data_IF_994669237002
#
_entry.id   IF_994669237002
#
_cell.length_a   1.000
_cell.length_b   1.000
_cell.length_c   1.000
_cell.angle_alpha   90.00
_cell.angle_beta   90.00
_cell.angle_gamma   90.00
#
_symmetry.space_group_name_H-M   'P 1'
#
loop_
_entity.id
_entity.type
_entity.pdbx_description
1 polymer ?
#
# COMPACT_ATOMS: atom_id res chain seq x y z
N UNK A 1 -0.16 29.66 42.60
CA UNK A 1 1.37 29.11 42.47
C UNK A 1 1.31 27.35 43.18
N UNK A 2 -0.04 26.98 43.10
CA UNK A 2 0.61 25.50 43.42
C UNK A 2 0.94 24.62 42.26
N UNK A 3 1.13 25.12 41.23
CA UNK A 3 0.69 24.01 39.87
C UNK A 3 2.43 23.52 39.52
N UNK A 4 3.34 24.31 40.10
CA UNK A 4 4.91 24.14 39.79
C UNK A 4 5.84 23.41 40.88
N UNK A 5 5.10 23.74 41.89
CA UNK A 5 5.76 22.40 43.02
C UNK A 5 4.93 21.13 42.67
N UNK A 6 3.74 20.98 42.15
CA UNK A 6 3.40 19.11 42.19
C UNK A 6 4.32 18.85 40.76
N UNK A 7 4.63 19.90 40.03
CA UNK A 7 5.17 19.07 38.70
C UNK A 7 6.46 18.29 38.69
N UNK A 8 7.70 19.79 39.33
CA UNK A 8 8.50 19.30 39.99
C UNK A 8 9.03 18.00 40.76
N UNK A 9 7.85 18.10 41.54
CA UNK A 9 8.13 16.28 42.53
C UNK A 9 8.05 15.20 41.44
N UNK A 10 6.74 15.31 40.82
CA UNK A 10 6.30 14.31 39.20
C UNK A 10 7.78 13.74 38.76
N UNK A 11 8.55 14.57 38.10
CA UNK A 11 9.89 14.70 37.52
C UNK A 11 10.85 13.82 38.74
N UNK A 12 11.33 14.32 39.90
CA UNK A 12 12.11 13.94 40.80
C UNK A 12 11.44 12.10 41.11
N UNK A 13 9.95 12.00 41.47
CA UNK A 13 9.25 10.23 41.37
C UNK A 13 9.95 9.92 40.27
N UNK A 14 10.25 10.23 38.88
CA UNK A 14 10.67 9.55 38.02
C UNK A 14 12.63 8.95 37.88
N UNK A 15 12.91 10.24 38.66
CA UNK A 15 14.14 9.76 38.69
C UNK A 15 14.43 8.95 39.12
N UNK A 16 13.55 8.64 40.12
CA UNK A 16 14.00 7.55 41.38
C UNK A 16 14.22 5.94 40.76
N UNK A 17 13.42 5.83 39.69
CA UNK A 17 13.47 4.78 38.56
C UNK A 17 15.24 4.37 37.67
N UNK A 18 15.49 5.42 37.95
CA UNK A 18 16.58 5.26 37.02
C UNK A 18 18.49 5.29 37.61
N UNK A 19 18.92 4.67 37.35
CA UNK A 19 20.55 4.41 37.85
C UNK A 19 21.09 5.56 37.28
N UNK A 20 21.18 6.99 37.89
CA UNK A 20 22.52 7.75 36.91
C UNK A 20 23.76 8.02 37.48
N UNK A 21 23.57 6.61 37.75
CA UNK A 21 25.38 6.46 37.55
C UNK A 21 25.67 6.38 36.29
N UNK A 22 27.06 6.86 36.23
CA UNK A 22 27.64 6.59 34.39
C UNK A 22 27.96 5.27 34.17
N UNK A 23 28.45 4.83 34.84
CA UNK A 23 28.80 3.29 34.87
C UNK A 23 27.93 2.46 34.30
N UNK A 24 26.35 2.76 34.93
CA UNK A 24 25.05 1.91 34.79
C UNK A 24 24.12 2.57 34.03
N UNK A 25 24.47 4.04 33.48
CA UNK A 25 23.91 4.63 32.92
C UNK A 25 22.97 3.61 30.78
N UNK A 26 21.50 3.29 30.79
CA UNK A 26 21.33 2.53 29.99
C UNK A 26 21.72 3.35 28.10
N UNK A 27 22.17 4.71 28.19
CA UNK A 27 22.49 5.49 26.72
C UNK A 27 23.74 5.14 26.35
N UNK A 28 25.14 4.66 27.52
CA UNK A 28 26.27 4.47 26.72
C UNK A 28 26.97 3.58 25.80
N UNK A 29 28.05 4.02 25.40
CA UNK A 29 28.76 3.67 23.93
C UNK A 29 28.10 3.74 22.49
N UNK A 30 27.94 3.31 21.86
CA UNK A 30 27.14 3.05 20.75
C UNK A 30 25.84 3.66 20.36
N UNK A 31 24.78 3.24 21.87
CA UNK A 31 23.42 3.27 21.41
C UNK A 31 23.11 4.57 21.03
N UNK A 32 23.56 5.88 21.78
CA UNK A 32 23.17 7.47 21.38
C UNK A 32 23.07 7.50 19.69
N UNK A 33 23.97 7.00 19.16
CA UNK A 33 24.57 6.81 17.25
C UNK A 33 23.46 6.17 17.00
N UNK A 34 23.54 4.52 17.39
CA UNK A 34 22.16 3.87 16.86
C UNK A 34 20.94 3.74 16.49
N UNK A 35 20.54 4.73 17.62
CA UNK A 35 19.38 5.26 17.68
C UNK A 35 19.31 6.60 16.51
N UNK A 36 20.33 7.61 16.68
CA UNK A 36 20.23 8.96 15.75
C UNK A 36 20.52 7.94 14.07
N UNK A 37 20.88 7.31 13.74
CA UNK A 37 21.00 6.38 12.48
C UNK A 37 19.93 5.54 12.31
N UNK A 38 18.83 4.89 13.16
CA UNK A 38 18.01 4.32 12.96
C UNK A 38 16.63 5.44 12.98
N UNK A 39 16.87 6.38 13.35
CA UNK A 39 16.06 8.20 13.13
C UNK A 39 16.36 8.47 11.90
N UNK A 40 17.76 8.77 11.00
CA UNK A 40 17.60 8.97 9.92
C UNK A 40 17.03 7.57 9.02
N UNK A 41 16.86 6.47 9.27
CA UNK A 41 16.22 5.98 8.10
C UNK A 41 14.62 6.06 8.49
N UNK A 42 14.49 6.13 9.37
CA UNK A 42 12.93 6.59 9.72
C UNK A 42 12.52 7.70 9.13
N UNK A 43 13.11 8.92 8.13
CA UNK A 43 12.59 10.01 7.87
C UNK A 43 13.17 10.88 8.96
N UNK A 44 13.98 11.00 9.49
CA UNK A 44 14.76 11.93 10.64
C UNK A 44 13.19 11.68 12.07
N UNK A 45 12.13 11.26 11.84
CA UNK A 45 11.37 10.97 13.26
C UNK A 45 10.92 9.41 13.69
N UNK A 46 11.42 9.16 15.01
CA UNK A 46 11.18 7.83 15.62
C UNK A 46 9.49 8.23 16.16
N UNK A 47 8.91 6.56 16.32
CA UNK A 47 7.46 7.04 16.93
C UNK A 47 7.77 7.52 18.24
N UNK A 48 8.58 7.23 19.08
CA UNK A 48 8.61 8.11 20.41
C UNK A 48 8.95 8.81 20.23
N UNK A 49 9.46 9.67 18.88
CA UNK A 49 9.65 11.49 19.02
C UNK A 49 8.02 11.90 18.73
N UNK A 50 7.17 11.09 17.34
CA UNK A 50 6.03 11.38 17.42
C UNK A 50 5.13 11.62 18.80
N UNK A 51 5.24 10.74 19.67
CA UNK A 51 4.71 10.44 21.47
C UNK A 51 5.15 11.79 21.79
N UNK A 52 6.15 12.29 21.61
CA UNK A 52 6.75 13.37 22.44
C UNK A 52 5.98 14.68 22.43
N UNK A 53 6.48 14.86 20.79
CA UNK A 53 5.61 16.10 20.09
C UNK A 53 3.67 16.15 20.17
N UNK A 54 3.75 14.66 20.19
CA UNK A 54 1.75 14.67 20.66
C UNK A 54 1.82 15.22 21.84
N UNK A 55 2.34 14.65 22.98
CA UNK A 55 2.78 15.23 24.36
C UNK A 55 2.86 16.68 24.54
N UNK A 56 2.86 17.39 23.22
CA UNK A 56 3.43 19.16 23.07
C UNK A 56 5.07 19.45 23.44
N UNK A 57 6.02 18.63 23.34
CA UNK A 57 7.14 18.15 23.72
C UNK A 57 8.09 19.06 22.45
N UNK A 58 8.79 20.02 22.62
CA UNK A 58 8.84 20.37 21.04
C UNK A 58 10.12 19.93 20.79
N UNK A 59 10.23 20.00 19.65
CA UNK A 59 12.08 19.37 19.62
C UNK A 59 12.72 18.33 20.06
N UNK A 60 12.21 17.11 19.89
CA UNK A 60 12.18 15.86 20.48
C UNK A 60 13.42 15.50 19.96
N UNK A 61 13.93 15.23 19.14
CA UNK A 61 15.76 15.35 18.88
C UNK A 61 16.89 15.59 19.58
N UNK A 62 16.51 16.99 20.34
CA UNK A 62 17.45 17.73 21.11
C UNK A 62 17.23 17.06 22.60
N UNK A 63 16.27 16.17 23.06
CA UNK A 63 16.69 15.49 24.51
C UNK A 63 16.52 14.50 24.27
N UNK A 64 16.17 13.33 22.75
CA UNK A 64 16.14 12.12 23.47
C UNK A 64 17.15 11.84 21.72
N UNK A 65 18.40 10.64 21.75
CA UNK A 65 18.41 10.04 23.31
C UNK A 65 19.03 11.34 24.45
N UNK A 66 19.10 10.62 25.30
CA UNK A 66 19.72 11.65 26.17
C UNK A 66 21.48 10.81 26.57
N UNK A 67 22.31 11.51 26.45
CA UNK A 67 23.51 11.10 26.16
C UNK A 67 24.19 11.39 27.97
N UNK A 68 24.20 12.17 29.01
CA UNK A 68 24.32 12.07 30.00
C UNK A 68 23.26 11.64 31.19
N UNK A 69 23.42 11.41 32.03
CA UNK A 69 22.63 11.52 33.34
C UNK A 69 21.42 12.87 33.23
N UNK A 70 22.16 13.84 33.31
CA UNK A 70 21.68 15.40 33.24
C UNK A 70 20.55 15.50 31.55
N UNK A 71 20.86 14.91 31.16
CA UNK A 71 19.78 14.94 30.03
C UNK A 71 18.78 14.25 29.92
N UNK A 72 19.18 13.00 30.63
CA UNK A 72 18.11 12.05 30.91
C UNK A 72 17.01 12.59 31.59
N UNK A 73 17.25 13.45 33.06
CA UNK A 73 16.75 14.53 33.62
C UNK A 73 15.35 15.51 33.28
N UNK A 74 16.52 15.52 32.15
CA UNK A 74 15.64 17.13 31.15
C UNK A 74 14.67 16.45 30.35
N UNK A 75 14.95 15.43 30.36
CA UNK A 75 13.65 14.42 29.31
C UNK A 75 12.79 14.27 30.38
N UNK A 76 13.14 13.67 31.35
CA UNK A 76 11.90 13.35 32.04
C UNK A 76 10.58 14.69 32.90
N UNK A 77 12.10 15.37 32.60
CA UNK A 77 11.22 16.60 32.98
C UNK A 77 10.51 17.12 31.76
N UNK A 78 10.84 17.26 30.75
CA UNK A 78 10.20 17.72 29.29
C UNK A 78 8.85 16.70 29.69
N UNK A 79 8.81 15.13 29.91
CA UNK A 79 7.78 14.58 29.98
C UNK A 79 6.91 14.70 30.57
N UNK A 80 7.32 15.09 32.30
CA UNK A 80 6.24 15.83 33.54
C UNK A 80 5.80 16.88 33.05
N UNK A 81 6.12 17.92 32.19
CA UNK A 81 5.65 19.05 31.45
C UNK A 81 5.07 18.91 30.62
N UNK A 82 4.92 17.73 30.18
CA UNK A 82 3.74 17.25 28.49
C UNK A 82 2.54 17.55 29.23
N UNK A 83 1.57 17.95 28.31
CA UNK A 83 0.18 17.66 27.84
C UNK A 83 -0.56 16.56 28.48
N UNK A 84 -0.25 15.40 28.69
CA UNK A 84 -0.42 14.39 28.61
C UNK A 84 -0.86 14.21 30.15
N UNK A 85 -1.79 12.94 29.84
CA UNK A 85 -2.09 12.61 31.49
C UNK A 85 -1.06 11.43 32.36
N UNK A 86 -1.62 11.78 33.46
CA UNK A 86 -0.45 10.82 34.44
C UNK A 86 -0.15 8.99 33.42
N UNK A 87 -1.75 8.62 32.81
CA UNK A 87 -0.70 7.31 32.45
C UNK A 87 0.10 7.42 30.91
N UNK A 88 0.17 8.22 30.23
CA UNK A 88 0.70 8.66 28.71
C UNK A 88 2.29 8.71 29.21
N UNK A 89 2.20 9.59 30.40
CA UNK A 89 3.39 10.35 30.56
C UNK A 89 4.33 8.70 31.59
N UNK A 90 3.47 8.09 32.04
CA UNK A 90 4.23 6.62 32.84
C UNK A 90 4.62 5.96 31.71
N UNK A 91 4.07 5.83 30.81
CA UNK A 91 4.32 4.93 29.04
C UNK A 91 5.56 5.48 28.39
N UNK A 92 5.57 6.95 28.75
CA UNK A 92 6.74 7.54 28.18
C UNK A 92 7.71 6.96 28.74
N UNK A 93 7.91 7.24 30.29
CA UNK A 93 8.40 7.04 30.74
C UNK A 93 9.27 5.35 31.00
N UNK A 94 7.99 4.38 31.09
CA UNK A 94 8.25 3.13 30.42
C UNK A 94 9.01 2.46 29.45
N UNK A 95 8.77 2.94 28.31
CA UNK A 95 9.55 3.14 27.42
C UNK A 95 11.46 3.36 27.40
N UNK A 96 11.49 4.33 27.80
CA UNK A 96 12.66 4.83 28.62
C UNK A 96 13.23 3.71 29.76
N UNK A 97 12.95 3.35 30.49
CA UNK A 97 13.32 1.99 30.99
C UNK A 97 13.60 0.96 30.17
N UNK A 98 13.30 0.64 29.69
CA UNK A 98 13.16 -0.18 28.75
C UNK A 98 15.00 -0.89 27.83
N UNK A 99 15.40 0.54 28.08
CA UNK A 99 16.75 0.60 27.88
C UNK A 99 17.84 0.29 29.05
N UNK A 100 17.46 -0.47 30.11
CA UNK A 100 18.11 -1.08 30.71
C UNK A 100 18.35 -2.84 30.28
N UNK A 101 17.09 -2.90 29.76
CA UNK A 101 16.87 -4.64 29.27
C UNK A 101 17.35 -5.17 30.46
N UNK A 102 16.73 -4.99 31.66
CA UNK A 102 17.17 -5.59 33.37
C UNK A 102 15.57 -6.28 34.13
N UNK A 103 14.72 -5.48 33.24
CA UNK A 103 13.23 -5.93 33.75
C UNK A 103 12.63 -5.14 34.75
N UNK A 104 13.74 -3.99 34.84
CA UNK A 104 12.70 -2.80 35.80
C UNK A 104 11.60 -1.94 35.20
N UNK A 105 11.50 -2.30 34.14
CA UNK A 105 10.53 -1.52 33.85
C UNK A 105 9.05 -2.44 34.19
N UNK A 106 9.11 -3.82 34.49
CA UNK A 106 7.66 -4.62 34.84
C UNK A 106 7.75 -3.90 36.50
N UNK A 107 9.07 -4.02 37.12
CA UNK A 107 8.28 -3.15 38.44
C UNK A 107 7.90 -1.34 38.10
N UNK A 108 8.16 -1.22 37.73
CA UNK A 108 7.43 0.19 37.76
C UNK A 108 6.38 0.09 36.49
N UNK A 109 6.00 -0.83 35.85
CA UNK A 109 4.40 -1.08 35.71
C UNK A 109 3.47 -1.53 37.01
N UNK A 110 4.06 -2.19 37.42
CA UNK A 110 3.44 -2.74 38.66
C UNK A 110 3.17 -1.46 39.77
N UNK A 111 3.90 -0.56 39.66
CA UNK A 111 4.40 0.38 41.15
C UNK A 111 3.25 1.26 40.27
N UNK A 112 3.28 2.01 39.21
CA UNK A 112 2.45 3.12 38.09
C UNK A 112 0.57 1.99 37.82
N UNK A 113 0.37 0.92 37.95
CA UNK A 113 -0.48 0.22 37.55
C UNK A 113 -0.80 0.86 35.95
N UNK A 114 0.17 0.64 35.39
CA UNK A 114 -0.03 1.08 34.26
C UNK A 114 -0.89 -0.04 33.05
N UNK A 115 -1.98 -0.15 32.91
CA UNK A 115 -2.72 -1.44 32.15
C UNK A 115 -2.43 -2.06 31.15
N UNK A 116 -2.36 -3.24 31.02
CA UNK A 116 -1.06 -3.67 30.06
C UNK A 116 -1.95 -3.96 28.31
N UNK A 117 -2.54 -2.87 28.08
CA UNK A 117 -2.77 -2.68 26.88
C UNK A 117 -2.13 -1.65 26.12
N UNK A 118 -1.52 -0.39 26.83
CA UNK A 118 -0.93 0.67 27.35
C UNK A 118 1.02 0.14 27.29
N UNK A 119 1.13 -0.74 27.99
CA UNK A 119 2.54 -1.29 28.43
C UNK A 119 2.84 -2.22 26.67
N UNK A 120 2.22 -3.04 26.72
CA UNK A 120 2.11 -3.75 25.21
C UNK A 120 2.15 -3.23 23.96
N UNK A 121 1.72 -1.69 24.05
CA UNK A 121 1.29 -1.05 22.96
C UNK A 121 3.28 0.11 22.67
N UNK A 122 3.43 -0.08 24.04
CA UNK A 122 4.80 0.64 24.23
C UNK A 122 5.88 -0.11 24.20
N UNK A 123 6.01 -1.65 24.39
CA UNK A 123 6.78 -2.55 23.65
C UNK A 123 6.97 -2.32 22.74
N UNK A 124 5.26 -2.57 21.61
CA UNK A 124 5.25 -2.67 20.20
C UNK A 124 6.31 -1.79 19.32
N UNK A 125 6.22 -0.27 20.07
CA UNK A 125 6.86 0.85 19.94
C UNK A 125 8.15 0.80 19.85
N UNK A 126 8.66 0.29 21.32
CA UNK A 126 10.49 0.46 21.42
C UNK A 126 10.91 -0.50 20.26
N UNK A 127 10.37 -1.86 19.92
CA UNK A 127 10.85 -3.27 19.15
C UNK A 127 11.02 -2.23 17.87
N UNK A 128 9.85 -1.49 17.28
CA UNK A 128 10.04 -1.08 16.16
C UNK A 128 11.05 0.19 15.94
N UNK A 129 11.53 0.73 17.06
CA UNK A 129 12.19 2.41 17.12
C UNK A 129 13.49 1.30 17.59
N UNK A 130 13.66 0.72 17.94
CA UNK A 130 15.23 0.12 18.42
C UNK A 130 15.31 -0.97 17.06
N UNK A 131 14.53 -1.69 16.27
CA UNK A 131 14.51 -2.30 15.54
C UNK A 131 15.34 -3.71 15.83
N UNK A 132 14.74 -4.11 17.19
CA UNK A 132 15.38 -5.25 18.13
C UNK A 132 14.02 -6.19 18.46
N UNK A 133 13.97 -7.32 17.98
CA UNK A 133 13.37 -8.57 17.55
C UNK A 133 11.83 -7.78 17.13
N UNK A 134 11.77 -7.33 15.81
CA UNK A 134 10.85 -6.13 15.09
C UNK A 134 9.61 -7.61 14.81
N UNK A 135 9.96 -8.72 15.17
CA UNK A 135 8.74 -9.95 14.57
C UNK A 135 8.09 -9.27 15.97
N UNK A 136 8.09 -9.28 16.87
CA UNK A 136 7.60 -9.22 18.03
C UNK A 136 6.54 -7.86 18.10
N UNK A 137 7.33 -6.74 17.83
CA UNK A 137 6.07 -6.11 17.58
C UNK A 137 4.75 -6.02 16.92
N UNK A 138 5.04 -7.33 15.64
CA UNK A 138 3.93 -7.15 14.69
C UNK A 138 2.79 -8.11 15.54
N UNK A 139 3.25 -9.34 16.27
CA UNK A 139 2.51 -9.84 17.01
C UNK A 139 2.43 -9.41 18.14
N UNK A 140 2.55 -8.14 18.87
CA UNK A 140 1.94 -7.65 20.07
C UNK A 140 0.68 -6.69 18.83
N UNK A 141 0.79 -5.92 17.79
CA UNK A 141 0.11 -5.32 17.29
C UNK A 141 -1.06 -5.81 16.91
N UNK A 142 -0.98 -6.98 16.33
CA UNK A 142 -2.04 -7.81 16.24
C UNK A 142 -3.37 -8.62 16.85
N UNK A 143 -3.03 -7.78 18.10
CA UNK A 143 -4.12 -7.65 19.11
C UNK A 143 -5.12 -6.17 18.71
N UNK A 144 -6.30 -7.10 18.83
CA UNK A 144 -7.60 -5.90 18.44
C UNK A 144 -7.44 -4.69 19.09
N UNK A 145 -7.35 -4.88 20.53
CA UNK A 145 -8.02 -3.88 21.33
C UNK A 145 -6.46 -2.99 21.59
N UNK A 146 -5.60 -3.02 20.85
CA UNK A 146 -4.81 -1.96 20.83
C UNK A 146 -4.71 -0.88 19.83
N UNK A 147 -5.22 0.34 20.23
CA UNK A 147 -5.11 1.32 19.23
C UNK A 147 -3.84 1.98 18.41
N UNK A 148 -4.13 1.01 17.24
CA UNK A 148 -3.03 1.26 16.07
C UNK A 148 -2.76 2.34 15.40
N UNK A 149 -2.65 3.89 15.88
CA UNK A 149 -2.53 4.95 15.25
C UNK A 149 -0.67 4.90 14.60
N UNK A 150 -0.44 5.46 13.31
CA UNK A 150 0.72 5.33 12.34
C UNK A 150 1.44 4.15 11.75
N UNK A 151 0.11 3.82 11.19
CA UNK A 151 0.46 2.64 10.20
C UNK A 151 1.97 2.42 9.56
N UNK A 152 2.24 4.41 8.67
CA UNK A 152 3.32 4.62 7.78
C UNK A 152 4.57 4.36 8.78
N UNK A 153 4.26 4.60 9.77
CA UNK A 153 5.64 4.65 10.73
C UNK A 153 5.65 3.16 11.02
N UNK A 154 4.79 2.79 11.26
CA UNK A 154 5.31 0.79 11.60
C UNK A 154 5.35 0.16 10.13
N UNK A 155 5.26 0.86 9.15
CA UNK A 155 5.26 -0.18 7.93
C UNK A 155 6.85 0.31 7.41
N UNK A 156 7.38 2.02 7.77
CA UNK A 156 8.44 2.27 7.53
C UNK A 156 9.87 1.21 8.47
N UNK A 157 9.41 0.92 9.31
CA UNK A 157 10.15 0.47 10.76
C UNK A 157 10.26 -0.82 9.89
N UNK A 158 9.40 -1.50 9.41
CA UNK A 158 9.43 -2.78 9.28
C UNK A 158 10.54 -2.85 7.76
N UNK A 159 9.90 -2.02 6.75
CA UNK A 159 10.73 -1.88 5.88
C UNK A 159 12.45 -2.43 6.22
N UNK A 160 12.54 -1.73 7.34
CA UNK A 160 14.06 -1.42 7.67
C UNK A 160 15.04 -3.11 7.95
N UNK A 161 14.11 -4.20 8.41
CA UNK A 161 14.35 -5.45 8.44
C UNK A 161 14.95 -6.43 7.08
N UNK A 162 15.63 -6.95 7.72
CA UNK A 162 15.93 -8.03 6.39
C UNK A 162 15.00 -8.95 5.30
N UNK A 163 13.86 -9.45 6.55
CA UNK A 163 13.11 -9.98 6.46
C UNK A 163 11.81 -8.88 6.30
N UNK A 164 11.86 -7.75 5.66
CA UNK A 164 10.72 -6.81 5.71
C UNK A 164 9.55 -7.00 4.86
N UNK A 165 9.55 -8.03 3.36
CA UNK A 165 8.48 -8.33 2.78
C UNK A 165 7.71 -9.11 3.31
N UNK A 166 8.45 -10.15 3.93
CA UNK A 166 7.06 -10.87 5.07
C UNK A 166 6.49 -10.48 5.95
N UNK A 167 7.20 -9.83 6.90
CA UNK A 167 6.78 -8.21 7.72
C UNK A 167 5.34 -7.83 7.72
N UNK A 168 5.92 -6.94 6.59
CA UNK A 168 4.77 -6.47 6.26
C UNK A 168 3.23 -6.98 5.69
N UNK A 169 3.71 -7.85 5.01
CA UNK A 169 2.73 -8.82 4.78
C UNK A 169 2.00 -8.90 6.14
N UNK A 170 2.44 -9.77 7.22
CA UNK A 170 1.54 -10.27 8.07
C UNK A 170 1.38 -8.98 8.66
N UNK A 171 1.84 -8.13 9.50
CA UNK A 171 1.32 -6.77 9.47
C UNK A 171 -0.36 -6.39 9.04
N UNK A 172 0.13 -6.42 7.58
CA UNK A 172 -1.17 -5.62 6.81
C UNK A 172 -2.40 -6.62 7.04
N UNK A 173 -2.01 -8.11 7.13
CA UNK A 173 -2.76 -9.35 7.27
C UNK A 173 -3.78 -9.37 8.38
N UNK A 174 -2.63 -9.52 9.41
CA UNK A 174 -3.34 -9.47 10.91
C UNK A 174 -3.86 -8.13 11.55
N UNK A 175 -3.07 -6.93 11.00
CA UNK A 175 -3.70 -6.04 12.09
C UNK A 175 -4.64 -4.98 11.07
N UNK A 176 -4.53 -5.25 9.58
CA UNK A 176 -5.48 -4.74 8.64
C UNK A 176 -6.00 -3.21 8.99
N UNK A 177 -4.90 -2.42 8.94
CA UNK A 177 -4.48 -1.24 8.70
C UNK A 177 -5.26 -0.50 8.11
N UNK A 178 -5.70 0.48 7.86
CA UNK A 178 -5.98 1.61 6.77
C UNK A 178 -5.21 1.82 6.35
N UNK A 179 -4.53 1.58 5.04
CA UNK A 179 -3.38 1.76 4.32
C UNK A 179 -3.80 3.49 3.00
N UNK A 180 -3.73 4.77 3.24
CA UNK A 180 -3.98 5.68 2.89
C UNK A 180 -2.80 6.39 2.21
N UNK A 181 -1.57 5.98 2.67
CA UNK A 181 -0.23 6.54 2.03
C UNK A 181 0.03 6.00 0.64
N UNK A 182 0.36 6.79 -0.38
CA UNK A 182 1.27 6.17 -1.47
C UNK A 182 1.61 5.25 -1.30
N UNK A 183 3.17 5.82 -0.48
CA UNK A 183 4.13 4.82 -0.04
C UNK A 183 3.99 3.45 0.43
N UNK A 184 2.99 3.52 1.35
CA UNK A 184 2.65 2.34 2.02
C UNK A 184 1.96 1.32 1.38
N UNK A 185 1.30 1.62 0.26
CA UNK A 185 0.46 1.19 -0.43
C UNK A 185 1.22 0.56 -1.39
N UNK A 186 2.28 0.90 -1.72
CA UNK A 186 3.05 0.63 -2.90
C UNK A 186 4.21 -0.45 -2.58
N UNK A 187 4.67 0.11 -1.27
CA UNK A 187 5.71 -0.96 -0.32
C UNK A 187 4.69 -2.48 0.16
N UNK A 188 3.55 -2.26 0.18
CA UNK A 188 2.47 -3.63 0.28
C UNK A 188 2.42 -4.80 -1.03
N UNK A 189 2.23 -3.45 -2.11
CA UNK A 189 2.10 -4.31 -3.41
C UNK A 189 3.39 -4.74 -3.80
N UNK A 190 4.38 -4.36 -3.36
CA UNK A 190 5.90 -4.97 -3.45
C UNK A 190 6.21 -6.53 -2.65
N UNK A 191 5.64 -5.74 -1.63
CA UNK A 191 5.81 -7.41 -0.46
C UNK A 191 4.19 -8.45 -0.78
N UNK A 192 3.81 -8.11 -1.14
CA UNK A 192 3.05 -8.74 -1.84
C UNK A 192 3.14 -9.76 -3.54
N UNK A 193 4.16 -8.83 -4.09
CA UNK A 193 4.78 -9.75 -5.92
C UNK A 193 5.89 -10.52 -5.13
N UNK A 194 6.86 -9.89 -3.94
CA UNK A 194 7.65 -10.94 -3.69
C UNK A 194 7.36 -12.61 -3.00
N UNK A 195 6.06 -12.76 -1.90
CA UNK A 195 5.12 -14.13 -2.41
C UNK A 195 4.86 -14.59 -3.30
N UNK A 196 3.67 -13.79 -4.10
CA UNK A 196 2.74 -14.15 -5.16
C UNK A 196 2.55 -13.18 -6.28
N UNK A 197 3.23 -12.93 -7.19
CA UNK A 197 2.69 -11.99 -8.54
C UNK A 197 1.22 -11.83 -8.09
N UNK A 198 0.59 -13.45 -8.25
CA UNK A 198 -0.91 -13.13 -8.22
C UNK A 198 -2.10 -12.31 -7.63
N UNK A 199 -1.46 -12.14 -6.50
CA UNK A 199 -1.97 -11.76 -5.33
C UNK A 199 -1.41 -10.32 -5.17
N UNK A 200 -0.12 -9.80 -5.50
CA UNK A 200 -0.02 -8.17 -6.12
C UNK A 200 -1.10 -7.83 -7.07
N UNK A 201 -0.91 -8.62 -8.47
CA UNK A 201 -1.82 -8.39 -9.66
C UNK A 201 -3.26 -8.26 -9.03
N UNK A 202 -4.18 -8.60 -7.84
CA UNK A 202 -5.00 -9.00 -7.53
C UNK A 202 -5.54 -7.56 -6.53
N UNK A 203 -4.01 -7.10 -6.18
CA UNK A 203 -4.46 -6.30 -5.58
C UNK A 203 -4.63 -4.69 -6.08
N UNK A 204 -4.02 -4.50 -7.69
CA UNK A 204 -4.06 -3.57 -8.44
C UNK A 204 -5.59 -3.31 -8.72
N UNK A 205 -6.31 -4.55 -8.91
CA UNK A 205 -7.48 -4.50 -9.22
C UNK A 205 -8.14 -4.02 -8.77
N UNK A 206 -8.49 -4.03 -7.34
CA UNK A 206 -8.80 -3.78 -6.10
C UNK A 206 -9.55 -1.82 -6.08
N UNK A 207 -8.20 -1.35 -7.14
CA UNK A 207 -8.87 0.22 -7.69
C UNK A 207 -9.68 0.64 -9.08
N UNK A 208 -9.98 1.51 -8.92
CA UNK A 208 -10.80 1.39 -10.10
C UNK A 208 -9.66 1.90 -11.70
N UNK A 209 -9.94 1.69 -12.81
CA UNK A 209 -9.29 1.86 -13.89
C UNK A 209 -9.04 2.92 -14.27
N UNK A 210 -9.84 4.06 -13.77
CA UNK A 210 -10.02 5.57 -13.83
C UNK A 210 -8.79 5.88 -12.70
N UNK A 211 -8.56 5.50 -11.44
CA UNK A 211 -7.68 6.00 -10.40
C UNK A 211 -6.11 5.50 -10.84
N UNK A 212 -5.13 6.91 -10.84
CA UNK A 212 -4.01 6.85 -11.20
C UNK A 212 -3.20 6.20 -10.01
N UNK A 213 -3.66 5.52 -9.05
CA UNK A 213 -3.18 4.48 -8.20
C UNK A 213 -3.02 3.09 -8.81
N UNK A 214 -4.24 2.94 -9.59
CA UNK A 214 -4.06 1.52 -10.00
C UNK A 214 -2.91 1.66 -11.32
N UNK A 215 -2.73 2.36 -12.28
CA UNK A 215 -1.46 2.32 -12.88
C UNK A 215 0.23 2.75 -12.40
N UNK A 216 0.02 3.27 -11.58
CA UNK A 216 1.30 3.65 -10.11
C UNK A 216 1.55 1.51 -9.97
N UNK A 217 0.48 0.88 -9.33
CA UNK A 217 0.57 -0.10 -9.04
C UNK A 217 1.00 -1.54 -10.37
N UNK A 218 0.55 -1.08 -11.06
CA UNK A 218 0.91 -2.18 -12.32
C UNK A 218 2.49 -1.74 -13.03
N UNK A 219 2.75 -0.71 -13.04
CA UNK A 219 4.33 -0.36 -12.96
C UNK A 219 5.04 -0.88 -11.82
N UNK A 220 4.88 -0.41 -10.48
CA UNK A 220 5.39 -1.47 -9.44
C UNK A 220 5.88 -2.45 -9.59
N UNK A 221 4.81 -3.25 -10.10
CA UNK A 221 4.60 -4.93 -10.15
C UNK A 221 5.59 -5.30 -11.30
N UNK A 222 5.63 -4.39 -12.42
CA UNK A 222 6.41 -4.46 -13.56
C UNK A 222 7.64 -4.31 -13.62
N UNK A 223 8.11 -3.16 -12.17
CA UNK A 223 9.64 -2.64 -12.07
C UNK A 223 10.40 -4.01 -10.66
N UNK A 224 9.25 -4.77 -10.12
CA UNK A 224 9.41 -5.46 -9.71
C UNK A 224 9.58 -6.64 -10.17
N UNK A 225 9.21 -6.83 -11.35
CA UNK A 225 9.92 -8.36 -12.37
C UNK A 225 10.82 -8.11 -12.80
N UNK A 226 11.07 -6.35 -12.68
CA UNK A 226 12.66 -6.27 -14.30
C UNK A 226 13.60 -5.92 -13.46
N UNK A 227 13.99 -5.06 -12.39
CA UNK A 227 14.99 -4.66 -11.94
C UNK A 227 15.12 -5.74 -10.62
N UNK A 228 16.09 -5.53 -9.79
CA UNK A 228 17.63 -4.95 -10.69
C UNK A 228 17.98 -6.40 -11.96
N UNK A 229 17.27 -6.95 -11.95
CA UNK A 229 17.57 -8.04 -13.46
C UNK A 229 15.85 -8.49 -13.45
N UNK A 230 15.78 -9.55 -14.34
CA UNK A 230 14.79 -9.73 -14.93
C UNK A 230 14.58 -11.46 -14.18
N UNK A 231 13.37 -10.93 -12.99
CA UNK A 231 12.78 -12.37 -12.69
C UNK A 231 12.00 -13.54 -13.32
N UNK A 232 12.60 -14.20 -13.82
CA UNK A 232 11.91 -15.39 -14.66
C UNK A 232 11.04 -15.42 -13.94
N UNK A 233 10.51 -16.32 -13.46
CA UNK A 233 9.33 -17.38 -12.60
C UNK A 233 8.02 -15.91 -12.35
N UNK A 234 8.22 -14.47 -11.90
CA UNK A 234 7.35 -14.08 -12.47
C UNK A 234 6.86 -13.61 -13.75
N UNK A 235 8.07 -13.48 -14.65
CA UNK A 235 7.66 -12.97 -16.30
C UNK A 235 6.52 -14.16 -16.88
N UNK A 236 7.15 -15.49 -16.45
CA UNK A 236 6.71 -16.95 -17.09
C UNK A 236 5.05 -16.43 -16.17
N UNK A 237 4.68 -16.02 -15.45
CA UNK A 237 3.07 -15.76 -14.62
C UNK A 237 2.56 -14.74 -15.64
N UNK A 238 3.63 -13.58 -15.63
CA UNK A 238 2.80 -12.69 -16.78
C UNK A 238 2.12 -12.71 -17.91
N UNK A 239 3.42 -14.12 -18.58
CA UNK A 239 2.45 -14.51 -20.08
C UNK A 239 1.56 -14.65 -19.73
N UNK A 240 1.22 -15.53 -18.90
CA UNK A 240 -0.04 -16.87 -18.81
C UNK A 240 -1.05 -15.94 -17.81
N UNK A 241 -1.10 -14.72 -17.38
CA UNK A 241 -2.11 -13.62 -16.89
C UNK A 241 -3.53 -14.05 -17.77
N UNK A 242 -4.10 -13.77 -17.37
CA UNK A 242 -5.64 -12.51 -18.03
C UNK A 242 -5.62 -11.32 -17.84
N UNK A 243 -5.17 -10.35 -19.05
CA UNK A 243 -4.81 -9.09 -18.47
C UNK A 243 -6.21 -8.75 -19.44
N UNK A 244 -6.96 -7.26 -18.65
CA UNK A 244 -8.08 -6.76 -19.00
C UNK A 244 -7.12 -5.70 -20.02
N UNK A 245 -8.36 -5.03 -20.87
CA UNK A 245 -7.86 -4.39 -21.97
C UNK A 245 -7.18 -3.21 -21.41
N UNK A 246 -7.63 -2.39 -20.63
CA UNK A 246 -6.79 -1.85 -19.81
C UNK A 246 -5.20 -2.12 -19.24
N UNK A 247 -5.23 -3.16 -18.66
CA UNK A 247 -3.69 -3.88 -18.46
C UNK A 247 -3.07 -3.97 -19.10
N UNK A 248 -3.63 -4.88 -21.01
CA UNK A 248 -2.89 -4.90 -21.79
C UNK A 248 -2.53 -3.53 -22.33
N UNK A 249 -3.26 -2.33 -21.99
CA UNK A 249 -2.79 -1.07 -22.95
C UNK A 249 -1.64 -0.39 -21.91
N UNK A 250 -1.52 -0.81 -20.67
CA UNK A 250 -0.71 -0.60 -19.74
C UNK A 250 0.70 -1.27 -19.65
N UNK A 251 1.01 -2.21 -20.03
CA UNK A 251 2.20 -3.19 -19.99
C UNK A 251 2.57 -2.60 -21.52
N UNK A 252 1.95 -2.60 -22.83
CA UNK A 252 2.36 -2.00 -23.81
C UNK A 252 2.85 -0.87 -23.45
N UNK A 253 2.60 0.36 -23.11
CA UNK A 253 2.45 1.21 -22.96
C UNK A 253 4.27 1.46 -22.29
N UNK A 254 3.90 0.82 -21.13
CA UNK A 254 5.64 0.51 -20.21
C UNK A 254 6.74 0.15 -21.35
N UNK A 255 6.62 -0.91 -22.81
CA UNK A 255 7.43 -1.45 -23.38
C UNK A 255 7.61 -0.09 -24.50
N UNK A 256 6.74 0.64 -24.66
CA UNK A 256 7.15 0.93 -25.57
C UNK A 256 7.67 2.68 -25.38
N UNK A 257 7.39 2.98 -23.96
CA UNK A 257 7.76 4.34 -23.35
C UNK A 257 8.71 3.75 -21.41
N UNK A 258 9.65 2.72 -21.37
CA UNK A 258 10.35 1.82 -20.49
C UNK A 258 10.66 3.46 -19.79
N UNK A 259 10.50 3.27 -18.35
CA UNK A 259 11.03 3.94 -17.67
C UNK A 259 12.63 4.42 -17.36
N UNK A 260 13.46 5.38 -17.00
CA UNK A 260 14.59 5.58 -17.24
C UNK A 260 15.51 5.06 -15.80
N UNK A 261 14.87 4.25 -15.19
CA UNK A 261 15.68 3.80 -14.23
C UNK A 261 15.72 2.19 -14.52
N UNK A 262 15.06 1.60 -15.63
CA UNK A 262 14.61 0.55 -15.82
C UNK A 262 16.53 -0.38 -16.77
N UNK A 263 17.07 -1.23 -16.35
CA UNK A 263 18.03 -1.65 -16.62
C UNK A 263 17.91 -1.97 -18.09
N UNK A 264 19.00 -1.64 -18.96
CA UNK A 264 19.05 -1.82 -20.33
C UNK A 264 18.90 -3.05 -20.60
N UNK A 265 19.27 -4.24 -19.79
CA UNK A 265 18.88 -5.19 -20.05
C UNK A 265 17.40 -6.19 -19.89
N UNK A 266 16.66 -5.35 -19.30
CA UNK A 266 15.47 -5.47 -18.99
C UNK A 266 14.47 -5.16 -19.79
N UNK A 267 14.83 -4.25 -20.53
CA UNK A 267 14.15 -3.56 -22.16
C UNK A 267 13.63 -4.50 -23.00
N UNK A 268 14.49 -5.28 -23.96
CA UNK A 268 14.24 -6.47 -24.10
C UNK A 268 13.38 -7.32 -23.57
N UNK A 269 13.45 -7.87 -22.63
CA UNK A 269 12.96 -9.03 -21.78
C UNK A 269 11.09 -8.42 -21.88
N UNK A 270 11.29 -7.26 -21.33
CA UNK A 270 9.51 -6.47 -21.74
C UNK A 270 9.07 -6.29 -23.01
N UNK A 271 9.92 -5.82 -24.04
CA UNK A 271 9.23 -5.88 -25.41
C UNK A 271 8.69 -7.64 -25.43
N UNK A 272 9.59 -8.56 -25.51
CA UNK A 272 9.17 -9.78 -25.99
C UNK A 272 8.12 -10.49 -25.37
N UNK A 273 8.11 -9.92 -23.99
CA UNK A 273 6.71 -10.55 -23.31
C UNK A 273 5.45 -9.74 -23.69
N UNK A 274 5.63 -8.94 -24.46
CA UNK A 274 4.45 -8.14 -25.10
C UNK A 274 4.17 -8.88 -26.57
N UNK A 275 5.61 -8.95 -26.98
CA UNK A 275 5.28 -9.58 -28.11
C UNK A 275 4.95 -11.29 -27.98
N UNK A 276 5.55 -11.97 -27.64
CA UNK A 276 5.25 -13.16 -27.17
C UNK A 276 3.44 -12.97 -26.90
N UNK A 277 2.88 -12.67 -26.24
CA UNK A 277 1.97 -12.58 -25.65
C UNK A 277 0.98 -12.29 -26.82
N UNK A 278 1.38 -11.73 -27.48
CA UNK A 278 0.14 -10.98 -28.54
C UNK A 278 0.11 -12.67 -29.13
N UNK A 279 1.42 -12.82 -29.80
CA UNK A 279 1.42 -14.42 -30.48
C UNK A 279 0.91 -15.06 -30.10
N UNK A 280 0.84 -15.41 -28.65
CA UNK A 280 -0.15 -16.85 -28.19
C UNK A 280 -1.52 -16.46 -28.02
N UNK A 281 -1.54 -14.61 -28.04
CA UNK A 281 -3.54 -14.72 -28.21
C UNK A 281 -3.81 -14.68 -29.88
N UNK A 282 -2.90 -15.08 -30.88
CA UNK A 282 -3.37 -14.83 -32.24
C UNK A 282 -3.52 -13.37 -32.65
N UNK A 283 -2.76 -12.69 -31.97
CA UNK A 283 -2.79 -11.11 -32.63
C UNK A 283 -1.78 -11.24 -33.28
N UNK A 284 -1.51 -11.69 -34.33
CA UNK A 284 0.39 -11.76 -34.98
C UNK A 284 0.55 -10.53 -36.13
N UNK A 285 -0.75 -9.60 -36.64
CA UNK A 285 -0.72 -8.37 -36.88
C UNK A 285 -0.48 -6.94 -35.82
N UNK A 286 -0.82 -7.48 -34.59
CA UNK A 286 -0.40 -6.61 -33.46
C UNK A 286 0.74 -6.71 -32.70
N UNK A 287 0.92 -7.56 -33.13
CA UNK A 287 2.74 -8.05 -32.60
C UNK A 287 3.84 -7.64 -33.71
N UNK A 288 3.40 -7.81 -34.82
CA UNK A 288 4.28 -7.03 -35.88
C UNK A 288 4.24 -5.42 -35.87
N UNK A 289 3.65 -5.01 -35.79
CA UNK A 289 3.34 -3.40 -35.20
C UNK A 289 3.78 -2.89 -34.74
N UNK A 290 3.69 -3.69 -33.04
CA UNK A 290 4.56 -2.86 -31.87
C UNK A 290 5.96 -3.89 -31.85
N UNK A 291 6.36 -4.31 -32.61
CA UNK A 291 7.78 -4.88 -33.19
C UNK A 291 8.55 -3.64 -34.10
N UNK A 292 7.98 -3.34 -34.85
CA UNK A 292 8.34 -2.16 -35.43
C UNK A 292 8.36 -0.75 -34.82
N UNK A 293 7.32 -0.59 -33.79
CA UNK A 293 7.62 0.73 -33.00
C UNK A 293 8.81 0.29 -32.17
N UNK A 294 8.79 -0.88 -31.53
CA UNK A 294 10.49 -1.05 -31.13
C UNK A 294 11.60 -0.79 -31.68
N UNK A 295 11.74 -0.95 -32.95
CA UNK A 295 12.86 -0.51 -33.50
C UNK A 295 13.07 0.72 -33.83
N UNK A 296 11.83 1.72 -33.72
CA UNK A 296 12.65 3.80 -33.48
C UNK A 296 13.39 3.36 -32.21
N UNK A 297 12.86 2.48 -31.40
CA UNK A 297 13.69 3.00 -29.57
C UNK A 297 15.03 2.25 -29.31
N UNK A 298 15.99 2.85 -29.73
CA UNK A 298 16.78 2.24 -29.10
C UNK A 298 17.93 2.49 -28.04
N UNK A 299 17.01 1.42 -27.61
CA UNK A 299 18.00 1.40 -25.93
C UNK A 299 18.04 -0.30 -25.50
N UNK A 300 18.81 -0.74 -25.01
CA UNK A 300 19.34 -2.19 -24.75
C UNK A 300 20.76 -2.27 -24.74
N UNK A 301 21.55 -1.91 -25.37
CA UNK A 301 23.14 -2.41 -25.71
C UNK A 301 23.26 -3.07 -26.44
N UNK A 302 24.72 -3.88 -26.58
CA UNK A 302 24.94 -5.09 -27.28
C UNK A 302 24.00 -6.69 -27.53
N UNK A 303 23.95 -7.20 -25.98
CA UNK A 303 23.13 -7.93 -25.91
C UNK A 303 21.50 -7.60 -26.56
N UNK A 304 20.92 -6.30 -25.76
CA UNK A 304 19.33 -5.89 -26.67
C UNK A 304 19.31 -5.99 -28.17
N UNK A 305 20.16 -4.99 -28.41
CA UNK A 305 20.60 -5.51 -30.04
C UNK A 305 20.15 -6.56 -30.50
N UNK A 306 21.28 -7.90 -29.79
CA UNK A 306 21.12 -9.16 -30.36
C UNK A 306 19.66 -9.68 -30.39
N UNK A 307 18.81 -9.45 -29.16
CA UNK A 307 17.59 -9.88 -28.64
C UNK A 307 16.37 -9.48 -29.77
N UNK A 308 16.69 -7.93 -29.98
CA UNK A 308 15.71 -7.20 -30.79
C UNK A 308 15.85 -7.54 -32.76
N UNK A 309 17.51 -7.94 -32.62
CA UNK A 309 17.43 -9.07 -34.23
C UNK A 309 16.90 -10.47 -34.33
N UNK A 310 16.56 -11.35 -32.69
CA UNK A 310 16.00 -12.60 -32.83
C UNK A 310 14.76 -12.82 -33.00
N UNK A 311 14.43 -11.40 -32.50
CA UNK A 311 12.45 -11.20 -32.49
C UNK A 311 11.80 -10.44 -33.34
N UNK A 312 13.02 -9.87 -34.30
CA UNK A 312 12.64 -9.25 -35.79
C UNK A 312 12.30 -10.42 -36.65
N UNK A 313 13.34 -11.39 -36.47
CA UNK A 313 13.51 -12.24 -37.19
C UNK A 313 12.11 -13.17 -37.08
N UNK A 314 11.65 -12.91 -36.10
CA UNK A 314 10.67 -14.70 -35.92
C UNK A 314 9.73 -13.74 -36.68
N UNK A 315 8.93 -12.49 -36.23
CA UNK A 315 8.43 -11.28 -36.65
C UNK A 315 8.36 -11.36 -37.87
N UNK A 316 9.39 -11.55 -38.93
CA UNK A 316 9.38 -11.83 -40.07
C UNK A 316 8.87 -13.13 -40.70
N UNK A 317 9.48 -14.44 -39.75
CA UNK A 317 8.72 -15.36 -40.43
C UNK A 317 7.24 -15.50 -40.07
N UNK A 318 6.84 -14.57 -38.67
CA UNK A 318 5.10 -14.93 -38.26
C UNK A 318 4.44 -14.30 -39.53
N UNK A 319 5.00 -12.93 -40.41
CA UNK A 319 4.37 -12.25 -41.61
C UNK A 319 4.51 -13.31 -42.65
N UNK A 320 5.49 -14.12 -42.98
CA UNK A 320 5.73 -14.96 -44.32
C UNK A 320 4.46 -16.34 -43.84
N UNK A 321 4.33 -16.73 -42.31
CA UNK A 321 3.47 -17.72 -42.09
C UNK A 321 2.18 -17.61 -42.21
N UNK A 322 1.57 -15.44 -42.43
CA UNK A 322 0.17 -15.60 -42.29
C UNK A 322 -0.60 -15.66 -43.58
N UNK A 323 -1.99 -15.38 -43.45
CA UNK A 323 -2.83 -15.66 -44.95
C UNK A 323 -2.69 -14.49 -45.61
N UNK A 324 -2.56 -14.67 -47.10
CA UNK A 324 -1.94 -13.41 -47.82
C UNK A 324 -3.05 -12.34 -47.83
N UNK A 325 -4.21 -12.44 -47.25
CA UNK A 325 -5.28 -11.33 -47.04
C UNK A 325 -4.74 -10.47 -46.41
N UNK A 326 -4.48 -11.05 -45.56
CA UNK A 326 -3.87 -10.39 -43.59
C UNK A 326 -2.58 -9.97 -43.90
N UNK A 327 -1.50 -10.20 -44.50
CA UNK A 327 -0.22 -9.85 -44.93
C UNK A 327 -0.70 -8.96 -45.91
N UNK A 328 -1.25 -8.54 -46.83
CA UNK A 328 -1.23 -7.42 -47.93
C UNK A 328 -2.04 -6.11 -47.13
N UNK A 329 -2.89 -6.71 -46.27
CA UNK A 329 -3.38 -5.48 -45.42
C UNK A 329 -2.36 -5.15 -44.72
N UNK A 330 -1.52 -5.72 -44.08
CA UNK A 330 -0.81 -5.72 -42.84
C UNK A 330 0.88 -4.82 -43.17
N UNK A 331 1.36 -5.09 -44.70
CA UNK A 331 2.24 -4.04 -45.41
C UNK A 331 1.50 -2.72 -45.30
N UNK A 332 0.05 -2.72 -46.04
CA UNK A 332 -0.03 -1.59 -46.59
C UNK A 332 -0.97 -0.76 -45.32
N UNK A 333 -0.84 -0.86 -44.03
CA UNK A 333 -0.50 -0.29 -42.84
C UNK A 333 0.74 0.00 -42.35
N UNK A 334 1.64 -0.79 -42.92
CA UNK A 334 3.07 -0.64 -42.41
C UNK A 334 3.44 0.28 -43.24
N UNK A 335 3.17 0.20 -44.35
CA UNK A 335 3.89 1.73 -45.29
C UNK A 335 3.16 2.75 -45.33
N UNK A 336 2.00 3.05 -44.85
CA UNK A 336 1.29 3.99 -44.08
C UNK A 336 1.64 4.44 -42.74
N UNK A 337 2.07 3.66 -41.83
CA UNK A 337 2.89 4.15 -40.47
C UNK A 337 4.90 4.73 -41.09
N UNK A 338 4.89 3.77 -41.75
CA UNK A 338 6.56 4.48 -42.41
C UNK A 338 6.05 5.70 -43.39
N UNK A 339 5.40 6.03 -43.59
CA UNK A 339 5.39 7.38 -44.24
C UNK A 339 4.73 8.69 -43.40
N UNK A 340 4.49 8.09 -42.12
CA UNK A 340 4.10 8.89 -41.10
C UNK A 340 2.64 9.65 -41.16
N UNK A 341 1.96 8.92 -41.96
CA UNK A 341 0.20 8.86 -41.90
C UNK A 341 -0.34 8.15 -40.75
N UNK A 342 0.03 7.69 -39.44
CA UNK A 342 -0.62 6.78 -38.47
C UNK A 342 -0.82 7.30 -37.17
N UNK A 343 -1.14 8.28 -36.85
CA UNK A 343 -1.67 8.57 -35.16
C UNK A 343 -2.89 8.81 -35.59
N UNK A 344 -4.19 8.12 -35.43
CA UNK A 344 -5.53 7.66 -34.30
C UNK A 344 -5.71 6.22 -34.14
N UNK A 345 -5.13 6.00 -33.36
CA UNK A 345 -5.80 4.25 -32.10
C UNK A 345 -7.01 5.51 -30.93
N UNK A 346 -7.85 5.10 -31.18
CA UNK A 346 -9.21 5.68 -30.60
C UNK A 346 -8.58 5.56 -28.70
N UNK A 347 -8.37 6.87 -28.57
CA UNK A 347 -8.95 7.60 -27.26
C UNK A 347 -10.45 7.69 -27.02
N UNK A 348 -11.13 7.24 -26.93
CA UNK A 348 -12.63 7.81 -26.57
C UNK A 348 -12.82 8.61 -25.37
N UNK A 349 -13.35 9.31 -25.17
CA UNK A 349 -13.06 10.45 -24.21
C UNK A 349 -13.42 12.15 -24.36
N UNK A 350 -14.68 12.49 -24.93
CA UNK A 350 -15.33 13.50 -24.33
C UNK A 350 -14.56 14.80 -24.45
N UNK A 351 -14.48 15.47 -25.16
CA UNK A 351 -14.92 16.88 -25.18
C UNK A 351 -15.55 17.62 -26.23
N UNK A 352 -16.61 18.00 -26.64
CA UNK A 352 -16.92 18.75 -28.08
C UNK A 352 -17.94 20.10 -27.19
N UNK A 353 -17.59 20.79 -27.41
CA UNK A 353 -19.09 22.40 -27.72
C UNK A 353 -17.43 23.43 -28.20
N UNK A 354 -17.62 24.05 -29.36
CA UNK A 354 -16.78 25.33 -30.25
C UNK A 354 -17.24 25.17 -31.75
N UNK A 355 -18.34 26.09 -31.68
CA UNK A 355 -19.10 26.22 -33.17
C UNK A 355 -18.53 27.26 -33.75
N UNK A 356 -17.87 27.06 -34.81
CA UNK A 356 -17.20 28.32 -36.17
C UNK A 356 -17.03 27.85 -37.46
N UNK A 357 -18.26 27.90 -38.27
CA UNK A 357 -18.57 28.40 -39.46
C UNK A 357 -17.22 28.27 -40.53
N UNK A 358 -16.97 27.88 -41.45
CA UNK A 358 -17.08 28.05 -43.00
C UNK A 358 -16.43 27.25 -43.90
N UNK A 359 -16.90 26.18 -44.93
CA UNK A 359 -16.91 26.78 -46.61
C UNK A 359 -15.92 26.53 -47.03
N UNK A 360 -15.13 26.16 -48.36
CA UNK A 360 -16.02 25.69 -49.25
C UNK A 360 -15.45 24.30 -50.04
N UNK A 361 -16.62 23.49 -50.87
CA UNK A 361 -15.59 23.12 -52.12
C UNK A 361 -15.01 21.73 -52.25
N UNK A 362 -14.89 20.42 -52.54
CA UNK A 362 -14.63 20.39 -54.11
C UNK A 362 -15.21 18.59 -53.94
N UNK A 363 -16.27 18.00 -54.84
CA UNK A 363 -17.16 17.18 -55.18
C UNK A 363 -16.08 16.65 -56.40
N UNK A 364 -16.20 14.82 -56.00
CA UNK A 364 -15.61 13.73 -56.71
C UNK A 364 -16.89 12.56 -56.44
N UNK A 365 -17.74 12.52 -57.08
CA UNK A 365 -18.21 11.04 -57.39
C UNK A 365 -18.52 9.54 -56.26
N UNK A 366 -19.71 9.74 -55.43
CA UNK A 366 -19.72 8.30 -55.19
C UNK A 366 -20.50 7.34 -55.96
N UNK A 367 -20.20 6.48 -56.16
CA UNK A 367 -20.23 4.73 -56.31
C UNK A 367 -20.53 3.57 -55.48
N UNK A 368 -21.69 3.67 -54.68
CA UNK A 368 -22.47 2.48 -54.56
C UNK A 368 -22.96 2.42 -53.49
N UNK A 369 -24.46 2.25 -54.18
CA UNK A 369 -25.39 2.39 -53.43
C UNK A 369 -26.29 1.01 -53.56
N UNK A 370 -27.19 0.52 -51.93
CA UNK A 370 -28.18 -0.43 -52.13
C UNK A 370 -27.54 -2.02 -52.02
N UNK A 371 -28.74 -2.41 -51.63
CA UNK A 371 -29.91 -2.64 -50.64
C UNK A 371 -29.98 -3.99 -49.73
N UNK A 372 -30.44 -3.43 -48.02
CA UNK A 372 -31.97 -3.66 -47.68
C UNK A 372 -32.22 -2.56 -47.14
N UNK A 373 -33.27 -2.14 -47.13
CA UNK A 373 -33.94 -1.56 -46.08
C UNK A 373 -35.62 -1.94 -45.96
N UNK A 374 -36.19 -2.53 -45.07
CA UNK A 374 -37.46 -2.89 -44.76
C UNK A 374 -37.78 -2.65 -43.46
N UNK A 375 -38.80 -1.13 -43.70
CA UNK A 375 -39.37 -1.01 -42.83
C UNK A 375 -41.07 -0.11 -42.90
N UNK A 376 -42.21 -0.72 -42.92
CA UNK A 376 -43.19 -0.21 -41.71
C UNK A 376 -43.79 -0.58 -40.95
N UNK A 377 -43.67 0.21 -39.37
CA UNK A 377 -44.59 0.96 -39.07
C UNK A 377 -46.24 0.22 -38.26
N UNK A 378 -46.79 0.75 -37.08
CA UNK A 378 -46.47 1.48 -35.77
C UNK A 378 -46.99 0.85 -34.61
N UNK A 379 -46.58 1.27 -33.81
CA UNK A 379 -47.82 1.03 -32.43
C UNK A 379 -47.19 1.02 -31.09
N UNK A 380 -47.44 2.19 -30.23
CA UNK A 380 -47.80 2.70 -28.74
C UNK A 380 -47.18 2.05 -27.97
N UNK A 381 -46.32 2.00 -26.98
CA UNK A 381 -46.81 2.71 -26.00
C UNK A 381 -45.90 3.26 -25.01
N UNK A 382 -45.77 3.95 -24.02
CA UNK A 382 -45.13 4.37 -22.57
C UNK A 382 -45.03 3.38 -21.57
N UNK A 383 -43.91 3.51 -21.20
CA UNK A 383 -43.87 3.13 -19.22
C UNK A 383 -42.31 3.77 -19.35
N UNK A 384 -42.14 4.68 -18.31
CA UNK A 384 -41.04 5.22 -17.77
C UNK A 384 -40.68 4.37 -16.38
N UNK A 385 -39.81 3.88 -16.42
CA UNK A 385 -39.26 3.07 -15.46
C UNK A 385 -37.48 3.50 -14.88
N UNK A 386 -37.85 4.40 -14.04
CA UNK A 386 -36.27 4.87 -13.39
C UNK A 386 -35.51 3.54 -12.25
N UNK A 387 -34.41 2.94 -13.26
CA UNK A 387 -33.91 2.03 -12.45
C UNK A 387 -32.73 3.10 -11.75
N UNK A 388 -32.55 3.14 -10.55
CA UNK A 388 -31.89 3.85 -9.71
C UNK A 388 -30.37 2.37 -9.69
N UNK A 389 -29.31 2.83 -9.50
CA UNK A 389 -28.49 2.09 -9.59
C UNK A 389 -28.18 1.67 -7.98
N UNK A 390 -27.71 0.69 -7.46
CA UNK A 390 -26.80 0.36 -5.75
C UNK A 390 -25.92 1.16 -5.56
N UNK A 391 -26.20 1.54 -4.72
CA UNK A 391 -24.88 2.44 -3.88
C UNK A 391 -24.55 1.45 -2.64
N UNK A 392 -23.18 1.68 -2.78
CA UNK A 392 -22.76 0.76 -1.44
C UNK A 392 -22.97 1.47 -0.15
N UNK A 393 -22.98 0.17 0.99
CA UNK A 393 -23.43 0.80 2.06
C UNK A 393 -22.28 1.65 3.11
N UNK A 394 -23.08 2.99 3.45
CA UNK A 394 -22.07 3.71 4.35
C UNK A 394 -22.03 2.24 5.90
N UNK A 395 -20.93 2.24 6.39
CA UNK A 395 -21.05 2.04 7.62
C UNK A 395 -21.10 2.41 9.03
N UNK A 396 -22.86 2.42 9.45
CA UNK A 396 -22.83 3.05 10.39
C UNK A 396 -22.15 2.88 11.74
N UNK A 397 -22.16 4.02 12.18
CA UNK A 397 -21.50 4.69 13.24
C UNK A 397 -21.65 3.74 14.94
N UNK A 398 -20.48 3.03 15.14
CA UNK A 398 -20.03 2.22 16.23
C UNK A 398 -21.18 2.63 17.81
N UNK A 399 -22.12 2.13 18.13
CA UNK A 399 -22.91 2.43 19.34
C UNK A 399 -22.11 2.30 20.42
N UNK A 400 -21.01 3.15 20.50
CA UNK A 400 -20.29 2.65 22.49
C UNK A 400 -21.00 3.85 22.98
N UNK A 401 -21.18 3.21 24.12
CA UNK A 401 -22.35 3.75 25.19
C UNK A 401 -21.54 5.15 25.88
N UNK A 402 -22.41 6.08 25.74
CA UNK A 402 -22.38 7.55 25.85
C UNK A 402 -22.32 7.83 27.46
N UNK A 403 -21.20 8.05 28.45
CA UNK A 403 -21.54 7.92 29.76
C UNK A 403 -21.80 9.31 29.88
N UNK A 404 -22.98 9.87 30.61
CA UNK A 404 -23.25 11.28 30.96
C UNK A 404 -24.12 12.04 30.78
N UNK A 405 -25.39 11.85 30.77
CA UNK A 405 -26.99 12.43 30.61
C UNK A 405 -28.03 11.81 31.68
N UNK A 406 -29.10 12.55 31.66
CA UNK A 406 -29.86 12.05 32.43
C UNK A 406 -30.94 10.34 32.76
N UNK A 407 -31.17 9.84 33.81
CA UNK A 407 -31.86 8.91 33.74
C UNK A 407 -33.15 9.13 33.86
N UNK A 408 -33.80 8.09 31.91
CA UNK A 408 -35.22 7.66 32.32
C UNK A 408 -35.26 6.61 33.14
N UNK A 409 -36.61 7.13 33.84
CA UNK A 409 -37.17 5.83 34.34
C UNK A 409 -37.98 4.98 33.79
N UNK A 410 -37.74 3.45 34.46
CA UNK A 410 -38.64 2.52 33.66
C UNK A 410 -40.26 2.53 34.26
N UNK A 411 -41.16 1.94 33.37
CA UNK A 411 -42.42 1.73 34.04
C UNK A 411 -42.67 0.02 34.17
N UNK A 412 -43.30 -0.01 34.95
CA UNK A 412 -43.62 -1.31 35.97
C UNK A 412 -43.99 -2.44 35.13
N UNK A 413 -43.55 -4.13 35.78
CA UNK A 413 -43.94 -5.47 35.72
C UNK A 413 -45.37 -5.81 34.90
N UNK A 414 -44.98 -6.55 34.49
CA UNK A 414 -46.05 -8.13 33.80
C UNK A 414 -45.32 -9.16 33.57
N UNK A 415 -44.87 -9.82 35.02
CA UNK A 415 -45.51 -10.98 35.42
C UNK A 415 -45.75 -12.19 34.86
N UNK A 416 -45.31 -13.25 35.75
CA UNK A 416 -44.80 -15.03 34.87
C UNK A 416 -45.66 -15.63 33.78
N UNK A 417 -44.27 -17.16 33.60
CA UNK A 417 -45.18 -17.64 33.56
C UNK A 417 -43.70 -18.94 33.07
N UNK A 418 -43.39 -19.90 34.04
CA UNK A 418 -43.02 -21.16 33.84
C UNK A 418 -42.53 -22.40 33.17
N UNK A 419 -41.67 -23.72 33.56
CA UNK A 419 -40.59 -23.40 34.96
C UNK A 419 -39.18 -24.36 33.79
N UNK A 420 -38.66 -24.01 34.65
CA UNK A 420 -36.89 -24.88 34.72
C UNK A 420 -37.82 -26.43 34.63
N UNK A 421 -36.72 -27.53 33.79
CA UNK A 421 -36.34 -29.07 34.23
C UNK A 421 -34.64 -29.40 34.79
N UNK A 422 -34.98 -29.50 35.71
CA UNK A 422 -33.58 -30.27 36.70
C UNK A 422 -33.84 -31.55 37.55
N UNK A 423 -32.26 -32.30 36.36
CA UNK A 423 -32.00 -33.53 36.53
C UNK A 423 -33.51 -35.06 37.95
N UNK A 424 -33.13 -36.06 37.30
CA UNK A 424 -33.06 -37.16 38.22
C UNK A 424 -32.08 -37.93 37.52
N UNK A 425 -31.38 -38.76 38.73
CA UNK A 425 -30.26 -39.47 38.80
C UNK A 425 -29.92 -40.49 40.08
N UNK A 426 -30.17 -41.91 40.10
CA UNK A 426 -30.93 -42.75 41.23
C UNK A 426 -29.37 -42.82 41.94
N UNK A 427 -28.97 -43.35 43.32
CA UNK A 427 -28.25 -43.55 44.17
C UNK A 427 -27.68 -44.84 43.91
N UNK A 428 -25.83 -45.05 44.27
CA UNK A 428 -25.42 -46.39 44.36
C UNK A 428 -25.06 -46.40 45.68
N UNK A 429 -25.29 -47.48 46.58
CA UNK A 429 -24.74 -47.77 47.52
C UNK A 429 -24.80 -49.39 47.78
N UNK A 430 -23.63 -50.23 48.21
CA UNK A 430 -23.72 -51.51 49.13
C UNK A 430 -24.63 -52.63 48.76
#
# INVERSE_FOLDING_TARGET
MDVDVSMSSEAEDYCKYFDLDEARFPFRGSRPQEIEVRRAHMLDLLIFDILLISGGVRHPHTLYPPRTPEDLKRLLEAISHSQFDGLKKDCLVYFLLKWYQDYREESFMRDRVIPAQFTALSDAYWHLDTGIHIERAVSILSDARLNRDYTTKVIQALSLADDSHSLIRSYIRTVKPLLTEPDDIDMYTVALAESSLSEAWSYQRTFSEGDDTRKRLVRKILDWSLTPKPRKTPLTHLLAFPFSGYEQSLVHHYALDPPSHLPSSSIPVIQDLVCVRLVQSGQHAAAIKLDRQFSSITRGGEKGQKAAYERRQMMDELMAAMPAAERSLLELELEQFAQGRGLMISAGGDKEKGQGKSADLSASANVSMSWEHISPSPSASVIKTTVVAPTPPIPQRSNAPRFGGPVATPPAVVEEMFPSISRSGPPISA
#
